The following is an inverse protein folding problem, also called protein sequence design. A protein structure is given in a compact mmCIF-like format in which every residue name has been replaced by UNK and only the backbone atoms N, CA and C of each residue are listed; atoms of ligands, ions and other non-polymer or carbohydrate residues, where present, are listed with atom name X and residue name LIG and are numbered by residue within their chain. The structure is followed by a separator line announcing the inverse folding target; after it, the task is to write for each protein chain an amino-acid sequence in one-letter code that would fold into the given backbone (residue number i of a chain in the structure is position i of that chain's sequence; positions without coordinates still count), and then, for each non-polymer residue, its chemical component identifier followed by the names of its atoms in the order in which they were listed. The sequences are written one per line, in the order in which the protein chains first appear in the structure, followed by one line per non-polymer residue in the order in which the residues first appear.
data_IF_069850592691
#
_entry.id   IF_069850592691
#
_cell.length_a   1.000
_cell.length_b   1.000
_cell.length_c   1.000
_cell.angle_alpha   90.00
_cell.angle_beta   90.00
_cell.angle_gamma   90.00
#
_symmetry.space_group_name_H-M   'P 1'
#
loop_
_entity.id
_entity.type
_entity.pdbx_description
1 polymer ?
#
# COMPACT_ATOMS: atom_id res chain seq x y z
N UNK A 1 -43.27 1.00 -33.05
CA UNK A 1 -42.08 -0.27 -32.99
C UNK A 1 -40.59 0.35 -33.18
N UNK A 2 -40.22 1.35 -34.54
CA UNK A 2 -38.76 1.48 -34.56
C UNK A 2 -38.21 2.18 -33.07
N UNK A 3 -38.92 3.07 -32.52
CA UNK A 3 -38.41 4.05 -31.62
C UNK A 3 -38.06 3.11 -30.17
N UNK A 4 -39.02 2.00 -30.15
CA UNK A 4 -39.19 0.70 -28.60
C UNK A 4 -37.25 0.44 -28.75
N UNK A 5 -36.96 -0.21 -30.06
CA UNK A 5 -35.90 -0.89 -29.89
C UNK A 5 -34.85 0.15 -29.99
N UNK A 6 -35.44 1.31 -30.89
CA UNK A 6 -33.86 1.99 -30.80
C UNK A 6 -33.36 2.43 -28.81
N UNK A 7 -34.30 2.32 -28.02
CA UNK A 7 -34.25 2.89 -27.04
C UNK A 7 -33.23 1.93 -26.11
N UNK A 8 -34.22 0.09 -26.44
CA UNK A 8 -33.42 -0.95 -25.65
C UNK A 8 -32.20 -0.97 -26.54
N UNK A 9 -31.09 -0.72 -27.77
CA UNK A 9 -30.62 -1.08 -28.04
C UNK A 9 -29.44 -0.29 -27.21
N UNK A 10 -29.75 1.41 -27.12
CA UNK A 10 -28.76 2.13 -26.22
C UNK A 10 -28.97 1.81 -25.09
N UNK A 11 -29.82 1.39 -24.36
CA UNK A 11 -29.45 0.75 -23.26
C UNK A 11 -28.74 -0.42 -22.60
N UNK A 12 -29.06 -1.35 -23.62
CA UNK A 12 -27.98 -2.33 -23.82
C UNK A 12 -26.10 -1.88 -24.00
N UNK A 13 -25.97 -0.86 -24.59
CA UNK A 13 -24.83 -0.03 -24.83
C UNK A 13 -24.56 0.28 -23.93
N UNK A 14 -25.15 1.11 -23.03
CA UNK A 14 -24.53 2.13 -22.12
C UNK A 14 -24.17 1.00 -20.80
N UNK A 15 -24.99 -0.12 -20.91
CA UNK A 15 -24.85 -1.04 -19.66
C UNK A 15 -23.49 -1.62 -20.13
N UNK A 16 -23.42 -2.35 -21.57
CA UNK A 16 -21.97 -2.78 -22.22
C UNK A 16 -20.94 -1.95 -21.62
N UNK A 17 -20.81 -0.72 -22.13
CA UNK A 17 -20.28 0.17 -22.00
C UNK A 17 -19.50 0.76 -20.26
N UNK A 18 -20.57 0.63 -19.84
CA UNK A 18 -20.05 0.38 -18.31
C UNK A 18 -19.32 -0.99 -17.66
N UNK A 19 -19.88 -1.58 -18.47
CA UNK A 19 -19.03 -3.14 -17.81
C UNK A 19 -17.16 -3.04 -18.00
N UNK A 20 -17.11 -2.76 -19.67
CA UNK A 20 -15.83 -2.35 -20.10
C UNK A 20 -15.39 -1.43 -19.03
N UNK A 21 -15.79 0.00 -18.68
CA UNK A 21 -15.33 0.73 -17.88
C UNK A 21 -14.92 0.28 -16.51
N UNK A 22 -15.51 -0.90 -15.85
CA UNK A 22 -15.67 -1.54 -14.45
C UNK A 22 -14.50 -2.19 -14.64
N UNK A 23 -13.71 -2.69 -15.66
CA UNK A 23 -12.53 -3.45 -15.92
C UNK A 23 -11.37 -2.83 -15.97
N UNK A 24 -10.97 -1.65 -15.27
CA UNK A 24 -9.85 -1.03 -14.89
C UNK A 24 -8.93 -2.00 -14.35
N UNK A 25 -7.95 -2.42 -14.83
CA UNK A 25 -6.69 -3.23 -13.87
C UNK A 25 -6.32 -2.17 -12.94
N UNK A 26 -6.48 -2.83 -11.67
CA UNK A 26 -6.12 -2.46 -10.63
C UNK A 26 -4.78 -1.49 -10.48
N UNK A 27 -4.53 -0.29 -10.12
CA UNK A 27 -3.37 -0.12 -10.07
C UNK A 27 -2.38 -0.52 -8.87
N UNK A 28 -0.80 -0.98 -9.14
CA UNK A 28 -0.47 -1.00 -8.08
C UNK A 28 -0.10 -0.19 -6.82
N UNK A 29 -1.17 -0.81 -5.81
CA UNK A 29 -0.98 -0.13 -4.57
C UNK A 29 0.56 -0.41 -3.55
N UNK A 30 1.38 0.82 -3.35
CA UNK A 30 2.35 0.96 -3.06
C UNK A 30 1.77 1.48 -0.64
N UNK A 31 2.81 0.41 -0.11
CA UNK A 31 2.19 0.34 1.21
C UNK A 31 3.76 0.69 2.08
N UNK A 32 3.62 1.69 3.18
CA UNK A 32 5.06 1.63 3.67
C UNK A 32 4.47 0.91 4.94
N UNK A 33 5.96 0.07 5.45
CA UNK A 33 6.20 -1.14 6.30
C UNK A 33 7.30 -1.21 7.15
N UNK A 34 7.82 -0.02 6.50
CA UNK A 34 8.80 0.51 8.05
C UNK A 34 9.82 1.72 7.50
N UNK A 35 10.49 1.82 8.05
CA UNK A 35 11.62 3.48 7.56
C UNK A 35 12.96 2.75 8.08
N UNK A 36 14.18 3.38 6.55
CA UNK A 36 15.58 3.34 7.12
C UNK A 36 15.74 4.79 7.64
N UNK A 37 16.55 5.04 8.35
CA UNK A 37 17.05 6.42 9.24
C UNK A 37 18.77 6.25 9.81
N UNK A 38 18.88 7.70 9.10
CA UNK A 38 20.53 7.71 9.64
C UNK A 38 20.32 9.15 10.57
N UNK A 39 21.06 9.10 11.89
CA UNK A 39 21.35 10.23 12.74
C UNK A 39 19.96 10.94 13.32
N UNK A 40 19.09 10.64 12.69
CA UNK A 40 17.66 11.17 13.28
C UNK A 40 17.42 11.01 14.69
N UNK A 41 17.45 9.50 15.10
CA UNK A 41 16.74 9.10 15.86
C UNK A 41 17.56 8.50 17.04
N UNK A 42 18.91 9.18 17.62
CA UNK A 42 19.70 8.97 18.51
C UNK A 42 19.21 9.35 20.13
N UNK A 43 18.63 8.12 20.60
CA UNK A 43 18.83 8.62 22.13
C UNK A 43 20.12 9.17 22.90
N UNK A 44 21.11 9.42 22.60
CA UNK A 44 22.38 10.24 23.07
C UNK A 44 22.24 11.15 23.77
N UNK A 45 22.41 11.19 25.43
CA UNK A 45 22.41 12.04 25.88
C UNK A 45 23.54 13.23 24.85
N UNK A 46 23.46 14.89 25.38
CA UNK A 46 24.24 15.73 24.63
C UNK A 46 25.73 15.17 24.71
N UNK A 47 26.67 15.17 24.39
CA UNK A 47 27.94 14.68 24.54
C UNK A 47 28.67 13.36 24.33
N UNK A 48 27.90 12.77 23.72
CA UNK A 48 28.37 10.84 23.86
C UNK A 48 28.97 10.58 22.50
N UNK A 49 30.29 10.14 22.28
CA UNK A 49 30.52 10.11 20.12
C UNK A 49 30.06 9.40 19.37
N UNK A 50 28.71 9.44 19.53
CA UNK A 50 27.93 8.81 18.21
C UNK A 50 26.84 9.66 17.60
N UNK A 51 27.21 10.53 16.05
CA UNK A 51 26.41 10.70 15.90
C UNK A 51 25.63 10.59 14.40
N UNK A 52 27.11 9.27 13.98
CA UNK A 52 26.71 8.63 12.48
C UNK A 52 26.04 7.28 13.15
N UNK A 53 24.36 7.19 13.16
CA UNK A 53 23.90 6.03 13.48
C UNK A 53 22.74 6.03 12.55
N UNK A 54 22.67 4.40 12.08
CA UNK A 54 21.64 3.56 11.10
C UNK A 54 20.63 2.98 11.88
N UNK A 55 19.35 2.98 10.94
CA UNK A 55 17.95 2.98 12.32
C UNK A 55 17.25 2.02 11.16
N UNK A 56 16.93 0.56 11.28
CA UNK A 56 15.89 0.30 10.01
C UNK A 56 14.85 -0.21 11.42
N UNK A 57 13.48 0.68 10.95
CA UNK A 57 12.23 0.42 11.88
C UNK A 57 11.48 -0.70 10.84
N UNK A 58 11.08 -1.63 11.62
CA UNK A 58 9.81 -2.50 11.15
C UNK A 58 8.47 -2.33 11.24
N UNK A 59 7.54 -1.61 10.66
CA UNK A 59 6.90 -1.17 11.33
C UNK A 59 4.95 -1.84 10.74
N UNK A 60 5.19 -3.13 11.16
CA UNK A 60 4.14 -4.35 11.16
C UNK A 60 3.78 -4.57 12.36
N UNK A 61 2.69 -5.11 12.36
CA UNK A 61 2.65 -5.87 13.51
C UNK A 61 1.07 -5.13 14.20
N UNK A 62 0.55 -5.59 14.96
CA UNK A 62 -0.74 -5.36 15.97
C UNK A 62 0.23 -4.63 17.48
N UNK A 63 -0.28 -3.21 17.52
CA UNK A 63 0.30 -2.78 18.69
C UNK A 63 0.34 -3.40 19.83
N UNK A 64 -0.68 -4.01 19.94
CA UNK A 64 -1.30 -5.53 21.73
C UNK A 64 0.03 -6.50 21.77
N UNK A 65 0.58 -6.45 20.23
CA UNK A 65 1.91 -7.94 20.46
C UNK A 65 3.23 -6.82 20.23
N UNK A 66 3.20 -5.95 20.56
CA UNK A 66 4.57 -5.23 20.26
C UNK A 66 5.20 -4.92 18.80
N UNK A 67 4.29 -4.92 17.83
CA UNK A 67 4.37 -4.40 16.52
C UNK A 67 4.11 -2.81 16.44
N UNK A 68 3.83 -1.94 15.52
CA UNK A 68 3.14 -0.51 15.38
C UNK A 68 2.91 -0.04 13.91
N UNK A 69 1.79 -1.07 13.64
CA UNK A 69 0.93 -0.36 12.93
C UNK A 69 0.46 0.85 13.38
N UNK A 70 0.43 1.85 12.80
CA UNK A 70 -0.30 3.08 12.73
C UNK A 70 -0.75 3.72 11.42
N UNK A 71 -2.01 3.34 11.22
CA UNK A 71 -2.68 3.85 10.24
C UNK A 71 -2.54 5.29 10.12
N UNK A 72 -2.69 6.40 9.27
CA UNK A 72 -2.19 5.73 8.06
C UNK A 72 -1.14 5.44 7.39
N UNK A 73 0.02 5.90 7.97
CA UNK A 73 1.26 5.71 7.92
C UNK A 73 2.28 4.22 7.89
N UNK A 74 1.35 3.42 8.57
CA UNK A 74 2.18 2.06 8.38
C UNK A 74 1.38 1.19 8.70
N UNK A 75 0.47 0.68 7.83
CA UNK A 75 -1.05 0.16 7.75
C UNK A 75 -1.46 -1.33 7.92
N UNK A 76 0.52 -2.14 7.89
CA UNK A 76 0.13 -3.28 8.40
C UNK A 76 0.33 -3.96 9.26
N UNK A 77 -1.15 -4.54 9.72
CA UNK A 77 -1.69 -5.22 11.16
C UNK A 77 -0.69 -6.55 11.33
N UNK A 78 -0.50 -7.14 10.29
CA UNK A 78 0.26 -8.45 10.31
C UNK A 78 1.81 -8.31 10.91
N UNK A 79 2.58 -8.79 11.52
CA UNK A 79 3.24 -9.02 11.68
C UNK A 79 4.27 -9.67 10.86
N UNK A 80 5.40 -8.83 10.23
CA UNK A 80 5.84 -9.40 9.14
C UNK A 80 7.66 -9.44 10.06
N UNK A 81 8.15 -10.17 9.28
CA UNK A 81 10.11 -10.09 9.32
C UNK A 81 10.67 -9.90 8.18
N UNK A 82 11.73 -9.34 7.75
CA UNK A 82 12.61 -8.84 6.67
C UNK A 82 13.95 -9.56 7.18
N UNK A 83 13.35 -10.89 6.42
CA UNK A 83 14.73 -11.56 6.16
C UNK A 83 16.07 -11.28 5.32
N UNK A 84 16.82 -11.89 5.75
CA UNK A 84 17.90 -11.77 4.82
C UNK A 84 18.14 -10.32 4.69
N UNK A 85 18.15 -9.03 5.68
CA UNK A 85 18.09 -7.74 5.50
C UNK A 85 20.00 -7.33 5.44
N UNK A 86 19.87 -6.65 4.35
CA UNK A 86 21.46 -6.09 3.97
C UNK A 86 21.55 -5.03 4.23
N UNK A 87 22.47 -4.67 4.80
CA UNK A 87 22.43 -3.05 4.64
C UNK A 87 24.17 -2.66 3.79
N UNK A 88 23.87 -1.54 2.99
CA UNK A 88 25.36 -1.33 1.67
C UNK A 88 25.54 -0.07 2.11
N UNK A 89 26.05 0.44 2.58
CA UNK A 89 26.69 1.47 2.99
C UNK A 89 27.74 2.31 2.22
N UNK A 90 28.16 3.75 1.57
CA UNK A 90 28.77 3.74 0.47
C UNK A 90 29.15 5.19 1.64
N UNK A 91 30.68 5.26 1.46
CA UNK A 91 31.44 6.20 2.46
C UNK A 91 31.95 7.38 0.87
N UNK A 92 32.26 8.62 1.80
CA UNK A 92 32.65 9.83 1.15
C UNK A 92 33.54 9.22 0.09
N UNK A 93 34.36 8.45 0.49
CA UNK A 93 35.71 8.04 -0.38
C UNK A 93 35.62 7.17 -1.43
N UNK A 94 33.78 6.70 -1.71
CA UNK A 94 33.10 5.94 -2.91
C UNK A 94 33.65 4.22 -1.94
N UNK A 95 34.52 4.04 -0.96
CA UNK A 95 34.36 2.57 -0.63
C UNK A 95 32.78 2.05 -0.13
N UNK A 96 32.90 0.60 -0.53
CA UNK A 96 31.39 -0.27 -0.09
C UNK A 96 31.79 -0.97 1.32
N UNK A 97 30.72 -0.82 1.98
CA UNK A 97 30.65 -1.61 3.33
C UNK A 97 29.20 -2.21 3.26
N UNK A 98 29.33 -3.78 3.55
CA UNK A 98 27.87 -4.13 3.47
C UNK A 98 27.97 -5.14 4.91
N UNK A 99 26.67 -5.18 5.33
CA UNK A 99 26.50 -5.56 6.77
C UNK A 99 25.39 -6.16 6.99
N UNK A 100 25.66 -7.33 6.65
CA UNK A 100 24.23 -8.09 7.61
C UNK A 100 23.88 -8.13 8.84
N UNK A 101 22.28 -7.61 8.57
CA UNK A 101 21.30 -7.42 9.94
C UNK A 101 20.50 -8.60 10.31
N UNK A 102 20.41 -10.03 9.40
CA UNK A 102 19.60 -10.99 9.65
C UNK A 102 18.26 -10.84 9.73
N UNK A 103 17.57 -11.24 10.78
CA UNK A 103 16.09 -11.17 10.20
C UNK A 103 15.79 -10.15 11.14
N UNK A 104 14.73 -9.07 10.66
CA UNK A 104 13.99 -8.11 11.03
C UNK A 104 12.44 -8.04 11.35
N UNK A 105 12.43 -8.91 12.56
CA UNK A 105 11.00 -8.75 13.10
C UNK A 105 10.38 -7.36 13.68
N UNK A 106 9.13 -7.06 13.87
CA UNK A 106 8.15 -5.79 14.43
C UNK A 106 8.78 -5.18 15.35
N UNK A 107 9.06 -4.08 15.34
CA UNK A 107 9.41 -3.03 16.59
C UNK A 107 8.99 -1.79 17.03
N UNK A 108 8.37 -1.33 17.85
CA UNK A 108 8.22 -0.03 18.35
C UNK A 108 9.25 0.50 18.71
N UNK A 109 10.16 0.10 19.32
CA UNK A 109 11.43 0.63 19.61
C UNK A 109 12.79 0.02 19.69
N UNK A 110 13.33 0.37 19.18
CA UNK A 110 14.63 -0.02 18.76
C UNK A 110 14.86 -0.66 17.51
N UNK A 111 15.28 0.36 16.27
CA UNK A 111 15.92 0.03 15.11
C UNK A 111 16.93 -1.30 15.16
N UNK A 112 17.05 -1.63 14.24
CA UNK A 112 18.18 -3.36 13.87
C UNK A 112 19.24 -3.20 14.27
N UNK A 113 19.56 -3.90 15.40
CA UNK A 113 21.48 -4.79 15.30
C UNK A 113 21.54 -4.85 16.62
N UNK A 114 22.89 -5.77 16.80
CA UNK A 114 22.95 -6.95 18.13
C UNK A 114 23.67 -5.77 19.57
N UNK A 115 23.19 -4.78 19.62
CA UNK A 115 23.31 -3.77 20.54
C UNK A 115 22.24 -4.20 21.51
N UNK A 116 22.05 -3.82 22.70
CA UNK A 116 20.65 -3.64 23.56
C UNK A 116 19.73 -2.65 23.41
N UNK A 117 20.22 -1.48 21.96
CA UNK A 117 19.57 -1.00 21.63
C UNK A 117 19.05 -0.17 20.14
N UNK A 118 19.78 -1.66 19.68
CA UNK A 118 18.60 -1.79 17.90
C UNK A 118 19.81 -0.72 16.93
N UNK A 119 20.40 -0.33 17.08
CA UNK A 119 21.11 0.71 16.07
C UNK A 119 22.71 0.22 15.92
N UNK A 120 22.83 1.00 14.48
CA UNK A 120 24.51 1.09 13.91
C UNK A 120 24.90 2.02 14.15
N UNK A 121 25.96 1.92 15.27
CA UNK A 121 26.21 3.33 15.65
C UNK A 121 28.21 3.53 14.80
N UNK A 122 28.44 4.36 14.39
CA UNK A 122 29.90 4.46 13.61
C UNK A 122 30.66 5.86 14.39
N UNK A 123 31.82 5.50 14.43
CA UNK A 123 32.27 7.11 15.13
C UNK A 123 32.42 8.30 14.30
N UNK A 124 32.26 9.39 14.55
CA UNK A 124 32.08 11.03 13.76
C UNK A 124 32.94 10.98 12.37
N UNK A 125 34.17 10.62 12.60
CA UNK A 125 34.91 10.44 11.92
C UNK A 125 34.69 10.02 10.42
N UNK A 126 33.80 9.45 10.35
CA UNK A 126 33.02 8.60 8.88
C UNK A 126 32.28 9.14 8.63
N UNK A 127 32.04 9.31 7.36
CA UNK A 127 31.06 10.39 6.59
C UNK A 127 30.57 9.27 5.70
N UNK A 128 29.38 9.06 5.36
CA UNK A 128 28.50 8.34 4.11
C UNK A 128 27.98 9.17 3.52
N UNK A 129 28.21 8.91 2.44
CA UNK A 129 27.52 9.38 0.58
C UNK A 129 26.13 8.94 0.50
N UNK A 130 25.67 7.20 0.70
CA UNK A 130 24.71 6.86 0.59
C UNK A 130 24.31 4.89 1.70
N UNK A 131 22.91 5.63 2.25
CA UNK A 131 23.08 3.42 2.25
C UNK A 131 21.86 3.00 1.65
N UNK A 132 21.72 1.71 1.59
CA UNK A 132 21.02 1.20 0.37
C UNK A 132 20.57 -0.10 1.44
N UNK A 133 19.60 -0.57 1.71
CA UNK A 133 18.77 -1.65 2.41
C UNK A 133 17.90 -2.20 1.52
N UNK A 134 18.34 -3.45 2.07
CA UNK A 134 17.51 -4.46 1.22
C UNK A 134 17.16 -5.88 1.84
N UNK A 135 15.83 -6.45 1.75
CA UNK A 135 15.72 -7.55 2.34
C UNK A 135 14.62 -8.45 1.90
N UNK A 136 14.36 -9.30 2.07
CA UNK A 136 12.71 -10.14 1.94
C UNK A 136 11.82 -10.15 2.85
N UNK A 137 10.27 -10.06 2.40
CA UNK A 137 9.37 -10.17 3.46
C UNK A 137 9.19 -11.57 3.93
N UNK A 138 8.71 -11.84 4.98
CA UNK A 138 8.22 -12.96 5.41
C UNK A 138 7.32 -14.07 4.84
N UNK A 139 5.76 -12.88 4.55
CA UNK A 139 4.75 -13.58 3.78
C UNK A 139 4.57 -12.99 2.77
N UNK A 140 4.07 -13.68 1.82
CA UNK A 140 3.45 -13.34 0.19
C UNK A 140 1.89 -12.64 0.35
N UNK A 141 1.48 -12.88 1.20
CA UNK A 141 0.10 -12.20 1.61
C UNK A 141 0.24 -11.41 3.42
N UNK A 142 -0.61 -10.34 3.23
CA UNK A 142 -0.56 -9.77 4.93
C UNK A 142 -1.95 -8.95 5.41
N UNK A 143 -2.56 -9.13 6.10
CA UNK A 143 -3.66 -8.17 6.63
C UNK A 143 -2.93 -6.82 6.84
N UNK A 144 -3.90 -5.94 6.58
CA UNK A 144 -3.87 -4.30 6.58
C UNK A 144 -4.91 -4.02 7.78
N UNK A 145 -4.69 -3.22 8.64
CA UNK A 145 -5.82 -2.32 9.06
C UNK A 145 -7.16 -2.25 9.32
N UNK A 146 -7.15 -1.78 8.02
CA UNK A 146 -8.72 -1.80 7.76
C UNK A 146 -9.52 -3.42 7.39
N UNK A 147 -8.73 -4.45 7.24
CA UNK A 147 -8.66 -6.41 7.52
C UNK A 147 -8.91 -6.63 5.94
N UNK A 148 -8.35 -5.51 4.89
CA UNK A 148 -8.19 -6.15 3.92
C UNK A 148 -6.51 -6.99 4.11
N UNK A 149 -6.76 -7.56 2.97
CA UNK A 149 -5.07 -8.22 2.38
C UNK A 149 -4.26 -7.40 0.80
N UNK A 150 -3.36 -7.61 1.43
CA UNK A 150 -2.43 -7.14 0.47
C UNK A 150 -1.48 -8.04 -0.19
N UNK A 151 -1.14 -8.68 -0.95
CA UNK A 151 -0.45 -9.09 -1.76
C UNK A 151 1.18 -8.75 -2.64
N UNK A 152 2.38 -8.14 -2.13
CA UNK A 152 3.11 -7.97 -2.52
C UNK A 152 3.69 -8.58 -3.93
N UNK A 153 3.94 -7.65 -5.22
CA UNK A 153 3.94 -8.19 -6.09
C UNK A 153 5.41 -8.59 -6.19
N UNK A 154 6.31 -8.15 -5.52
CA UNK A 154 7.59 -8.82 -4.89
C UNK A 154 7.67 -9.37 -3.63
N UNK A 155 8.64 -10.43 -3.17
CA UNK A 155 9.24 -10.39 -1.95
C UNK A 155 10.29 -9.74 -1.50
N UNK A 156 10.82 -9.50 -2.61
CA UNK A 156 12.79 -8.38 -2.53
C UNK A 156 11.95 -7.06 -2.50
N UNK A 157 12.43 -5.94 -1.76
CA UNK A 157 12.69 -4.96 -1.86
C UNK A 157 14.17 -4.24 -1.33
N UNK A 158 14.34 -2.69 -1.61
CA UNK A 158 14.77 -2.15 -1.92
C UNK A 158 14.97 -0.70 -1.56
N UNK A 159 15.43 -0.09 -0.07
CA UNK A 159 14.92 1.19 0.24
C UNK A 159 16.09 2.05 0.00
N UNK A 160 16.45 3.23 -0.66
CA UNK A 160 18.22 4.35 -0.40
C UNK A 160 17.89 5.48 0.29
N UNK A 161 19.11 5.60 1.14
CA UNK A 161 18.78 6.89 1.63
C UNK A 161 19.84 7.61 0.47
N UNK A 162 19.89 8.86 0.36
CA UNK A 162 21.26 9.53 -0.23
C UNK A 162 21.59 10.94 0.25
N UNK A 163 22.47 11.61 -0.23
CA UNK A 163 22.87 12.75 0.12
C UNK A 163 23.49 12.83 1.96
N UNK A 164 23.57 11.77 2.41
CA UNK A 164 23.98 11.54 3.73
C UNK A 164 25.25 12.38 4.69
N UNK A 165 25.79 12.94 3.87
CA UNK A 165 26.84 14.46 3.66
C UNK A 165 26.24 15.23 4.33
N UNK A 166 25.24 15.69 4.41
CA UNK A 166 24.23 16.83 5.12
C UNK A 166 23.96 16.43 6.40
N UNK A 167 24.19 15.41 7.08
CA UNK A 167 24.48 14.74 8.59
C UNK A 167 23.16 14.35 9.08
N UNK A 168 21.91 13.57 7.96
CA UNK A 168 20.86 12.98 8.55
C UNK A 168 19.70 12.56 7.32
N UNK A 169 19.39 11.69 7.52
CA UNK A 169 18.10 11.43 6.56
C UNK A 169 17.53 10.10 7.00
N UNK A 170 16.00 10.41 6.37
CA UNK A 170 15.15 9.23 6.61
C UNK A 170 13.92 8.87 5.24
N UNK A 171 14.08 7.55 4.79
CA UNK A 171 13.59 7.11 3.59
C UNK A 171 12.55 5.99 4.09
N UNK A 172 11.18 6.11 3.60
CA UNK A 172 10.14 5.32 3.91
C UNK A 172 10.28 3.55 3.44
N UNK A 173 10.67 2.36 4.00
CA UNK A 173 10.83 1.03 3.24
C UNK A 173 9.40 0.53 2.75
N UNK A 174 9.08 0.96 1.36
CA UNK A 174 7.73 0.40 0.87
C UNK A 174 7.84 -0.61 -0.29
N UNK A 175 6.80 -1.04 -0.04
CA UNK A 175 6.43 -2.12 -1.04
C UNK A 175 5.21 -2.20 -1.74
N UNK A 176 5.87 -2.39 -2.93
CA UNK A 176 4.47 -2.74 -4.02
C UNK A 176 3.48 -3.84 -4.27
N UNK A 177 2.21 -4.09 -4.51
CA UNK A 177 1.52 -4.93 -4.77
C UNK A 177 0.16 -4.51 -4.96
N UNK A 178 -0.67 -5.39 -4.93
CA UNK A 178 -2.51 -5.25 -5.29
C UNK A 178 -2.84 -5.58 -3.83
N UNK A 179 -3.98 -4.52 -3.13
CA UNK A 179 -4.70 -4.75 -2.09
C UNK A 179 -6.14 -5.55 -2.65
N UNK A 180 -6.23 -6.93 -2.16
CA UNK A 180 -7.65 -7.20 -2.26
C UNK A 180 -8.88 -6.33 -2.45
N UNK A 181 -10.28 -6.31 -3.07
CA UNK A 181 -11.08 -5.68 -3.48
C UNK A 181 -11.80 -5.83 -2.47
N UNK A 182 -12.32 -5.09 -2.03
CA UNK A 182 -13.42 -4.80 -0.85
C UNK A 182 -14.96 -5.37 -1.64
N UNK A 183 -15.44 -6.54 -0.96
CA UNK A 183 -16.39 -7.02 -1.98
C UNK A 183 -17.42 -5.42 -2.08
N UNK A 184 -18.11 -4.59 -2.85
CA UNK A 184 -18.90 -3.52 -2.52
C UNK A 184 -20.13 -4.23 -2.30
N UNK A 185 -20.74 -3.79 -0.93
CA UNK A 185 -22.44 -4.56 -0.43
C UNK A 185 -23.51 -4.03 -1.09
N UNK A 186 -23.04 -2.73 -1.92
CA UNK A 186 -24.34 -2.48 -2.63
C UNK A 186 -24.30 -1.91 -4.29
N UNK A 187 -23.29 -2.20 -4.98
CA UNK A 187 -22.81 -1.85 -6.22
C UNK A 187 -24.47 -2.93 -7.30
N UNK A 188 -24.20 -4.48 -6.84
CA UNK A 188 -25.19 -5.25 -7.43
C UNK A 188 -26.90 -4.90 -6.95
N UNK A 189 -27.34 -4.19 -5.63
CA UNK A 189 -28.52 -3.61 -5.17
C UNK A 189 -29.20 -2.43 -6.05
N UNK A 190 -27.77 -1.49 -6.28
CA UNK A 190 -27.94 -0.19 -7.01
C UNK A 190 -28.09 -0.85 -8.37
N UNK A 191 -27.37 -1.41 -9.18
CA UNK A 191 -28.06 -1.75 -9.90
C UNK A 191 -28.57 -2.51 -10.54
N UNK A 192 -29.69 -3.75 -9.86
CA UNK A 192 -30.80 -4.38 -9.61
C UNK A 192 -31.51 -3.49 -9.79
N UNK A 193 -31.61 -2.45 -8.26
CA UNK A 193 -32.70 -1.54 -8.24
C UNK A 193 -33.05 -0.57 -10.12
N UNK A 194 -31.89 -0.50 -10.15
CA UNK A 194 -31.69 1.01 -11.63
C UNK A 194 -32.44 0.10 -12.60
N UNK A 195 -31.82 -1.15 -13.10
CA UNK A 195 -32.62 -2.14 -14.09
C UNK A 195 -34.41 -2.11 -13.62
N UNK A 196 -34.51 -2.75 -12.27
CA UNK A 196 -35.44 -3.13 -12.11
C UNK A 196 -36.76 -1.43 -12.20
N UNK A 197 -36.14 -0.51 -11.95
CA UNK A 197 -37.17 0.67 -12.01
C UNK A 197 -37.05 0.96 -13.52
N UNK A 198 -35.93 0.74 -14.32
CA UNK A 198 -36.20 1.27 -15.59
C UNK A 198 -37.38 0.24 -16.57
N UNK A 199 -37.23 -1.27 -15.74
CA UNK A 199 -38.59 -2.11 -16.51
C UNK A 199 -40.00 -1.69 -15.82
N UNK A 200 -40.26 -1.06 -14.90
CA UNK A 200 -41.04 -0.95 -14.08
C UNK A 200 -41.66 0.62 -14.88
N UNK A 201 -40.49 1.12 -15.76
CA UNK A 201 -41.57 2.94 -16.32
C UNK A 201 -41.65 2.35 -17.56
N UNK A 202 -40.58 1.37 -18.65
CA UNK A 202 -41.29 0.58 -19.74
C UNK A 202 -42.34 0.12 -19.46
N UNK A 203 -42.97 -0.52 -18.26
CA UNK A 203 -44.60 -1.15 -18.47
C UNK A 203 -45.37 0.04 -17.98
N UNK A 204 -45.37 0.81 -17.23
CA UNK A 204 -46.45 2.10 -16.94
C UNK A 204 -46.18 2.98 -18.45
N UNK A 205 -45.31 2.80 -19.23
CA UNK A 205 -45.68 3.17 -20.78
C UNK A 205 -46.66 2.45 -21.84
N UNK A 206 -46.13 1.26 -21.63
CA UNK A 206 -47.06 0.44 -22.23
C UNK A 206 -48.56 0.24 -21.76
N UNK A 207 -48.82 0.36 -20.49
CA UNK A 207 -50.07 0.36 -19.68
C UNK A 207 -50.26 1.82 -20.34
N UNK A 208 -49.97 3.03 -20.49
CA UNK A 208 -50.48 4.64 -20.62
C UNK A 208 -51.15 4.63 -22.48
N UNK A 209 -49.93 4.09 -23.08
CA UNK A 209 -50.60 3.37 -24.72
C UNK A 209 -51.42 3.11 -24.93
N UNK A 210 -52.08 1.72 -24.46
CA UNK A 210 -53.12 0.84 -24.22
C UNK A 210 -54.38 1.63 -24.03
N UNK A 211 -54.34 2.64 -22.94
CA UNK A 211 -55.32 3.25 -22.40
C UNK A 211 -55.86 4.45 -23.30
N UNK A 212 -54.88 4.92 -23.93
CA UNK A 212 -54.56 6.29 -24.86
C UNK A 212 -54.93 5.52 -25.90
N UNK A 213 -55.84 4.31 -26.58
CA UNK A 213 -56.11 3.71 -27.92
C UNK A 213 -56.67 4.30 -28.30
N UNK A 214 -56.70 5.38 -28.88
CA UNK A 214 -57.00 6.14 -30.01
C UNK A 214 -58.23 5.43 -31.02
N UNK A 215 -59.15 5.82 -30.97
CA UNK A 215 -60.61 5.22 -32.23
C UNK A 215 -60.23 5.50 -33.74
N UNK A 216 -59.80 4.30 -34.61
CA UNK A 216 -59.71 3.95 -36.04
C UNK A 216 -60.02 5.41 -36.59
N UNK A 217 -58.91 5.95 -37.24
CA UNK A 217 -58.73 6.55 -38.75
C UNK A 217 -59.15 5.44 -39.68
N UNK A 218 -60.94 6.05 -40.55
CA UNK A 218 -60.80 4.99 -41.33
C UNK A 218 -60.24 5.29 -42.65
#
# INVERSE_FOLDING_TARGET
MRRVHRLLLSALFVSFLHLLLMTSPASADTINVGVLSFGLFNGGAAGGPSKNTFAIGNFTGAPANGGWAAPPIAPVFTPLIFKDSLLVLTHEDGTVQRIDLGGIGPSLYGFFGTDPTGQLKFPETEKFRSAQFTATLSEDRFRLYDGRIFEPSALSFSSELTNLLTGSGTSWITVTGAISPVPLPAAWLLMGSGLAGLWLLGQARYASDRKTGAPGRN
#
